data_IF_667916735159
#
_entry.id   IF_667916735159
#
_cell.length_a   1.000
_cell.length_b   1.000
_cell.length_c   1.000
_cell.angle_alpha   90.00
_cell.angle_beta   90.00
_cell.angle_gamma   90.00
#
_symmetry.space_group_name_H-M   'P 1'
#
loop_
_entity.id
_entity.type
_entity.pdbx_description
1 polymer ?
#
# COMPACT_ATOMS: atom_id res chain seq x y z
N UNK A 1 63.51 -92.94 99.04
CA UNK A 1 63.48 -91.60 99.25
C UNK A 1 64.78 -90.97 98.64
N UNK A 2 65.57 -91.74 99.06
CA UNK A 2 67.08 -90.56 97.90
C UNK A 2 66.47 -90.28 96.18
N UNK A 3 66.44 -92.18 95.86
CA UNK A 3 65.63 -91.69 94.25
C UNK A 3 64.49 -91.04 94.05
N UNK A 4 63.34 -91.13 94.94
CA UNK A 4 62.38 -90.40 94.11
C UNK A 4 62.39 -88.80 94.62
N UNK A 5 63.14 -88.10 95.45
CA UNK A 5 63.65 -86.97 95.30
C UNK A 5 64.19 -86.44 94.20
N UNK A 6 65.01 -87.37 92.92
CA UNK A 6 66.10 -87.49 92.14
C UNK A 6 64.92 -87.29 91.23
N UNK A 7 63.72 -88.21 90.91
CA UNK A 7 62.62 -88.31 89.99
C UNK A 7 61.75 -87.38 89.74
N UNK A 8 62.10 -86.69 91.48
CA UNK A 8 60.71 -85.30 91.68
C UNK A 8 61.44 -84.28 90.82
N UNK A 9 62.91 -84.22 90.96
CA UNK A 9 63.85 -83.19 90.49
C UNK A 9 63.61 -83.17 88.88
N UNK A 10 63.94 -84.10 89.04
CA UNK A 10 63.93 -84.04 87.16
C UNK A 10 62.55 -84.04 86.67
N UNK A 11 61.27 -84.61 86.90
CA UNK A 11 60.22 -83.96 86.60
C UNK A 11 60.09 -82.53 86.79
N UNK A 12 60.23 -81.84 87.71
CA UNK A 12 60.00 -80.66 88.24
C UNK A 12 61.19 -79.68 87.11
N UNK A 13 62.39 -80.06 86.57
CA UNK A 13 63.30 -79.46 85.55
C UNK A 13 62.25 -79.67 84.50
N UNK A 14 61.75 -80.79 84.20
CA UNK A 14 61.12 -81.22 82.56
C UNK A 14 59.57 -80.12 82.42
N UNK A 15 59.37 -80.13 83.71
CA UNK A 15 57.88 -79.61 83.67
C UNK A 15 57.60 -78.02 83.71
N UNK A 16 59.38 -77.20 84.01
CA UNK A 16 59.60 -75.90 83.98
C UNK A 16 60.28 -75.91 82.37
N UNK A 17 60.88 -76.64 82.09
CA UNK A 17 61.24 -76.50 80.46
C UNK A 17 59.94 -76.62 79.45
N UNK A 18 59.08 -77.45 79.95
CA UNK A 18 57.83 -77.63 79.10
C UNK A 18 57.07 -76.40 79.07
N UNK A 19 56.90 -75.85 80.11
CA UNK A 19 56.55 -74.46 80.93
C UNK A 19 56.86 -73.08 80.02
N UNK A 20 58.27 -73.43 79.86
CA UNK A 20 58.69 -72.28 78.78
C UNK A 20 58.99 -72.58 77.72
N UNK A 21 59.07 -73.78 77.21
CA UNK A 21 58.21 -73.96 75.23
C UNK A 21 57.26 -73.66 75.41
N UNK A 22 56.26 -73.98 76.47
CA UNK A 22 54.91 -73.59 76.24
C UNK A 22 54.30 -71.72 76.39
N UNK A 23 55.52 -71.35 77.17
CA UNK A 23 55.49 -69.63 77.24
C UNK A 23 56.01 -69.14 75.89
N UNK A 24 56.79 -69.43 75.06
CA UNK A 24 57.68 -69.12 73.63
C UNK A 24 56.87 -69.43 72.63
N UNK A 25 56.03 -70.13 72.66
CA UNK A 25 54.80 -70.71 71.81
C UNK A 25 53.81 -69.89 71.77
N UNK A 26 52.91 -69.69 72.85
CA UNK A 26 52.22 -68.49 73.29
C UNK A 26 52.71 -67.15 72.26
N UNK A 27 53.91 -66.69 73.18
CA UNK A 27 54.18 -65.55 72.47
C UNK A 27 54.42 -65.55 70.83
N UNK A 28 54.88 -66.81 70.34
CA UNK A 28 54.97 -66.89 68.93
C UNK A 28 53.51 -67.14 67.98
N UNK A 29 52.59 -67.84 68.98
CA UNK A 29 50.97 -67.52 68.45
C UNK A 29 50.72 -66.18 68.79
N UNK A 30 50.92 -65.36 69.35
CA UNK A 30 50.40 -63.58 69.57
C UNK A 30 50.80 -63.23 68.68
N UNK A 31 52.12 -63.25 68.67
CA UNK A 31 52.87 -62.52 67.55
C UNK A 31 52.31 -63.37 65.88
N UNK A 32 52.13 -64.10 65.72
CA UNK A 32 51.71 -64.69 64.19
C UNK A 32 50.23 -64.22 64.57
N UNK A 33 49.42 -64.40 65.06
CA UNK A 33 48.23 -63.98 64.82
C UNK A 33 47.69 -61.96 64.74
N UNK A 34 48.96 -61.31 65.93
CA UNK A 34 48.58 -60.17 65.30
C UNK A 34 49.37 -59.97 63.60
N UNK A 35 50.18 -60.73 63.67
CA UNK A 35 50.70 -60.75 61.78
C UNK A 35 49.43 -61.08 61.50
N UNK A 36 48.70 -62.01 61.31
CA UNK A 36 47.45 -62.29 60.14
C UNK A 36 46.59 -61.35 60.72
N UNK A 37 45.76 -60.79 61.82
CA UNK A 37 44.98 -59.86 61.90
C UNK A 37 45.72 -58.22 61.30
N UNK A 38 46.80 -58.28 61.40
CA UNK A 38 47.36 -57.09 60.08
C UNK A 38 47.08 -57.21 58.63
N UNK A 39 47.11 -58.71 58.35
CA UNK A 39 47.94 -58.84 57.05
C UNK A 39 45.86 -58.62 56.75
N UNK A 40 45.08 -59.33 56.98
CA UNK A 40 43.81 -59.62 57.09
C UNK A 40 42.77 -57.73 57.32
N UNK A 41 43.39 -57.07 57.91
CA UNK A 41 42.76 -55.57 57.82
C UNK A 41 44.09 -54.72 56.36
N UNK A 42 44.82 -55.47 56.21
CA UNK A 42 45.59 -54.80 54.65
C UNK A 42 44.53 -55.06 53.36
N UNK A 43 44.07 -56.29 53.53
CA UNK A 43 43.20 -56.90 52.59
C UNK A 43 42.23 -56.63 52.52
N UNK A 44 41.69 -56.61 53.70
CA UNK A 44 40.60 -55.45 53.59
C UNK A 44 40.15 -54.14 52.87
N UNK A 45 41.58 -53.12 53.38
CA UNK A 45 41.22 -51.94 52.78
C UNK A 45 42.04 -52.24 51.27
N UNK A 46 42.60 -53.27 51.02
CA UNK A 46 43.30 -53.16 49.80
C UNK A 46 41.78 -53.38 49.12
N UNK A 47 40.80 -54.44 48.98
CA UNK A 47 39.62 -54.62 48.67
C UNK A 47 38.33 -53.57 48.66
N UNK A 48 38.47 -52.91 49.49
CA UNK A 48 38.01 -51.34 49.70
C UNK A 48 38.31 -50.24 48.37
N UNK A 49 39.86 -50.35 48.37
CA UNK A 49 40.60 -49.40 47.57
C UNK A 49 39.96 -49.97 45.81
N UNK A 50 40.13 -51.11 45.74
CA UNK A 50 39.88 -51.38 44.30
C UNK A 50 38.39 -51.15 44.03
N UNK A 51 37.51 -51.65 45.32
CA UNK A 51 36.24 -51.46 45.00
C UNK A 51 35.82 -49.54 44.73
N UNK A 52 36.50 -48.89 45.44
CA UNK A 52 36.63 -47.41 45.08
C UNK A 52 37.18 -47.41 44.01
N UNK A 53 38.02 -47.79 43.34
CA UNK A 53 39.11 -47.97 41.60
C UNK A 53 37.83 -48.03 41.00
N UNK A 54 37.17 -49.02 41.17
CA UNK A 54 36.31 -49.62 39.86
C UNK A 54 35.08 -48.39 40.11
N UNK A 55 34.40 -47.76 41.16
CA UNK A 55 33.70 -46.75 40.96
C UNK A 55 34.08 -45.56 40.63
N UNK A 56 35.51 -45.19 40.54
CA UNK A 56 36.65 -43.89 39.83
C UNK A 56 36.43 -44.07 38.43
N UNK A 57 36.65 -45.15 38.29
CA UNK A 57 36.81 -45.21 36.82
C UNK A 57 35.46 -45.44 35.75
N UNK A 58 34.37 -46.11 36.41
CA UNK A 58 33.08 -46.13 36.02
C UNK A 58 32.46 -44.80 35.67
N UNK A 59 32.43 -43.89 37.30
CA UNK A 59 32.54 -42.43 36.81
C UNK A 59 33.08 -41.66 35.79
N UNK A 60 34.30 -41.83 35.89
CA UNK A 60 34.91 -41.34 34.32
C UNK A 60 34.88 -41.61 33.32
N UNK A 61 34.09 -43.10 33.13
CA UNK A 61 33.39 -43.45 31.10
C UNK A 61 32.46 -43.15 31.68
N UNK A 62 31.54 -42.60 32.38
CA UNK A 62 29.98 -42.14 32.21
C UNK A 62 30.19 -40.73 31.97
N UNK A 63 31.19 -40.06 32.65
CA UNK A 63 31.22 -38.39 32.18
C UNK A 63 32.17 -38.40 30.66
N UNK A 64 32.43 -39.30 30.31
CA UNK A 64 33.16 -39.32 28.79
C UNK A 64 31.99 -39.48 27.98
N UNK A 65 31.45 -40.43 27.94
CA UNK A 65 30.01 -40.58 27.23
C UNK A 65 29.14 -39.19 27.28
N UNK A 66 28.60 -38.88 28.46
CA UNK A 66 28.21 -37.51 29.07
C UNK A 66 29.31 -36.46 27.77
N UNK A 67 29.97 -35.98 27.94
CA UNK A 67 31.43 -35.38 27.07
C UNK A 67 30.67 -35.22 25.74
N UNK A 68 30.94 -36.92 25.17
CA UNK A 68 31.13 -37.15 23.71
C UNK A 68 29.18 -36.73 22.81
N UNK A 69 28.45 -36.61 23.99
CA UNK A 69 26.71 -36.75 23.86
C UNK A 69 26.14 -34.99 23.46
N UNK A 70 27.39 -34.42 24.50
CA UNK A 70 27.15 -33.09 24.96
C UNK A 70 28.18 -32.63 23.05
N UNK A 71 29.21 -33.16 22.84
CA UNK A 71 30.07 -32.75 22.10
C UNK A 71 29.34 -33.09 20.28
N UNK A 72 28.26 -33.96 20.26
CA UNK A 72 27.83 -34.47 19.50
C UNK A 72 26.75 -33.53 19.03
N UNK A 73 26.22 -33.00 20.20
CA UNK A 73 24.65 -31.87 20.25
C UNK A 73 25.27 -30.48 19.76
N UNK A 74 26.16 -30.38 20.29
CA UNK A 74 26.83 -28.84 19.65
C UNK A 74 27.37 -29.02 18.16
N UNK A 75 28.00 -29.60 17.56
CA UNK A 75 28.09 -29.96 16.22
C UNK A 75 26.50 -30.09 15.43
N UNK A 76 25.69 -30.61 15.85
CA UNK A 76 24.03 -30.74 15.22
C UNK A 76 23.87 -29.30 15.61
N UNK A 77 23.73 -28.92 16.51
CA UNK A 77 23.37 -27.24 16.81
C UNK A 77 23.75 -26.27 15.62
N UNK A 78 25.54 -25.90 15.64
CA UNK A 78 26.15 -25.72 15.09
C UNK A 78 26.16 -25.72 13.29
N UNK A 79 25.61 -26.97 13.12
CA UNK A 79 25.42 -27.23 11.38
C UNK A 79 23.55 -26.26 11.55
N UNK A 80 22.81 -26.62 12.16
CA UNK A 80 21.14 -26.10 12.41
C UNK A 80 20.91 -24.59 12.25
N UNK A 81 22.02 -23.87 13.03
CA UNK A 81 22.58 -22.42 12.81
C UNK A 81 23.36 -22.42 11.50
N UNK A 82 23.93 -22.81 10.73
CA UNK A 82 24.51 -22.53 9.86
C UNK A 82 23.64 -22.63 8.46
N UNK A 83 22.53 -23.93 8.75
CA UNK A 83 21.36 -24.04 7.55
C UNK A 83 20.40 -22.55 7.48
N UNK A 84 20.01 -22.42 8.98
CA UNK A 84 19.35 -21.03 9.49
C UNK A 84 19.71 -19.54 8.63
N UNK A 85 21.50 -19.26 9.13
CA UNK A 85 22.00 -18.17 8.41
C UNK A 85 21.74 -18.61 6.92
N UNK A 86 22.29 -19.61 6.21
CA UNK A 86 21.98 -19.60 4.74
C UNK A 86 20.82 -19.32 4.31
N UNK A 87 19.39 -19.56 4.84
CA UNK A 87 18.14 -19.48 4.73
C UNK A 87 17.91 -18.05 4.84
N UNK A 88 17.92 -17.18 5.83
CA UNK A 88 18.08 -15.84 5.82
C UNK A 88 18.33 -15.44 4.68
N UNK A 89 20.21 -15.73 3.88
CA UNK A 89 20.41 -14.38 3.62
C UNK A 89 19.53 -15.02 2.31
N UNK A 90 19.33 -16.30 1.72
CA UNK A 90 18.52 -16.53 0.91
C UNK A 90 17.23 -15.68 0.92
N UNK A 91 16.48 -15.40 1.36
CA UNK A 91 15.26 -15.17 2.05
C UNK A 91 15.57 -13.27 1.51
N UNK A 92 16.60 -12.75 1.99
CA UNK A 92 17.35 -11.60 2.17
C UNK A 92 17.50 -11.01 0.57
N UNK A 93 18.04 -11.73 -0.07
CA UNK A 93 18.25 -11.62 -1.46
C UNK A 93 16.73 -11.91 -2.10
N UNK A 94 16.14 -12.40 -1.82
CA UNK A 94 14.57 -12.90 -2.50
C UNK A 94 14.11 -11.53 -2.69
N UNK A 95 13.83 -11.03 -1.08
CA UNK A 95 13.20 -9.61 -0.40
C UNK A 95 13.90 -8.69 -1.13
N UNK A 96 15.07 -8.54 -1.72
CA UNK A 96 15.81 -7.40 -2.56
C UNK A 96 15.56 -7.68 -3.85
N UNK A 97 15.14 -8.49 -4.52
CA UNK A 97 14.97 -8.53 -5.83
C UNK A 97 13.45 -8.44 -6.23
N UNK A 98 12.05 -8.77 -5.25
CA UNK A 98 11.03 -8.81 -5.40
C UNK A 98 10.73 -6.64 -5.23
N UNK A 99 11.50 -6.48 -3.99
CA UNK A 99 11.92 -5.48 -4.10
C UNK A 99 12.26 -4.01 -5.23
N UNK A 100 13.37 -4.61 -5.63
CA UNK A 100 13.89 -4.53 -7.23
C UNK A 100 12.31 -4.11 -8.36
N UNK A 101 11.71 -5.57 -8.49
CA UNK A 101 10.95 -5.52 -9.22
C UNK A 101 9.48 -5.06 -9.02
N UNK A 102 9.25 -4.38 -7.90
CA UNK A 102 7.95 -3.53 -7.45
C UNK A 102 8.89 -2.57 -7.87
N UNK A 103 9.77 -1.89 -7.58
CA UNK A 103 10.15 -0.17 -7.90
C UNK A 103 10.11 -0.27 -9.53
N UNK A 104 10.51 -1.24 -9.97
CA UNK A 104 10.45 -0.99 -11.73
C UNK A 104 9.43 -1.44 -12.28
N UNK A 105 8.47 -2.11 -11.55
CA UNK A 105 6.73 -1.93 -11.92
C UNK A 105 6.39 -0.67 -11.77
N UNK A 106 6.51 0.19 -10.56
CA UNK A 106 6.05 1.51 -9.93
C UNK A 106 6.50 2.17 -10.95
N UNK A 107 8.00 2.60 -11.15
CA UNK A 107 8.14 3.42 -12.37
C UNK A 107 7.99 3.26 -13.78
N UNK A 108 7.89 2.33 -14.15
CA UNK A 108 7.09 1.89 -15.55
C UNK A 108 5.24 2.59 -15.43
N UNK A 109 4.51 2.05 -14.15
CA UNK A 109 3.39 2.86 -14.11
C UNK A 109 3.17 4.09 -13.69
N UNK A 110 4.07 4.59 -13.45
CA UNK A 110 4.41 6.63 -13.46
C UNK A 110 4.73 6.61 -14.75
N UNK A 111 5.68 6.35 -15.22
CA UNK A 111 5.61 6.86 -16.91
C UNK A 111 4.64 6.49 -17.49
N UNK A 112 3.77 5.61 -17.80
CA UNK A 112 2.67 5.00 -18.45
C UNK A 112 1.74 6.26 -18.30
N UNK A 113 1.45 6.69 -17.18
CA UNK A 113 0.75 7.95 -16.37
C UNK A 113 0.78 8.60 -17.14
N UNK A 114 2.36 9.31 -16.66
CA UNK A 114 2.82 10.07 -17.32
C UNK A 114 2.88 10.71 -19.12
N UNK A 115 2.98 9.59 -19.90
CA UNK A 115 2.46 9.43 -21.20
C UNK A 115 1.62 10.12 -21.72
N UNK A 116 0.72 9.14 -21.18
CA UNK A 116 -1.33 9.03 -21.32
C UNK A 116 -1.40 11.13 -21.18
N UNK A 117 -0.87 11.42 -20.11
CA UNK A 117 -0.67 12.64 -19.69
C UNK A 117 -0.27 13.56 -20.50
N UNK A 118 0.73 13.37 -21.13
CA UNK A 118 1.81 14.18 -22.20
C UNK A 118 0.80 14.11 -23.54
N UNK A 119 0.53 12.99 -23.91
CA UNK A 119 -0.40 12.68 -24.91
C UNK A 119 -1.74 13.79 -24.89
N UNK A 120 -2.36 13.56 -23.90
CA UNK A 120 -4.21 13.97 -23.60
C UNK A 120 -3.50 15.90 -23.87
N UNK A 121 -2.54 16.61 -23.04
CA UNK A 121 -2.11 17.81 -23.05
C UNK A 121 -1.79 18.11 -24.57
N UNK A 122 -0.99 17.20 -25.01
CA UNK A 122 -0.44 17.59 -26.27
C UNK A 122 -1.80 17.61 -28.20
N UNK A 123 -2.50 16.52 -27.45
CA UNK A 123 -4.13 16.82 -28.32
C UNK A 123 -4.80 17.85 -27.76
N UNK A 124 -4.81 18.22 -26.77
CA UNK A 124 -5.57 19.75 -26.49
C UNK A 124 -4.72 20.45 -26.98
N UNK A 125 -3.70 20.95 -26.62
CA UNK A 125 -2.34 21.81 -27.47
C UNK A 125 -3.09 21.98 -29.27
N UNK A 126 -2.86 21.10 -29.58
CA UNK A 126 -3.59 20.32 -31.19
C UNK A 126 -4.42 21.40 -31.51
N UNK A 127 -5.39 20.51 -30.92
CA UNK A 127 -7.09 21.48 -30.91
C UNK A 127 -7.03 22.53 -30.88
N UNK A 128 -6.33 23.06 -29.72
CA UNK A 128 -6.47 24.73 -30.06
C UNK A 128 -5.96 25.36 -30.49
N UNK A 129 -4.27 24.93 -30.89
CA UNK A 129 -3.77 25.70 -32.43
C UNK A 129 -4.54 25.65 -33.12
N UNK A 130 -5.30 24.34 -34.18
CA UNK A 130 -5.87 24.13 -35.17
C UNK A 130 -7.41 25.29 -35.23
N UNK A 131 -7.73 24.99 -33.75
CA UNK A 131 -8.73 25.76 -33.84
C UNK A 131 -8.77 27.71 -34.11
N UNK A 132 -7.40 28.31 -33.50
CA UNK A 132 -6.92 29.12 -33.77
C UNK A 132 -6.73 29.48 -35.47
N UNK A 133 -5.93 28.26 -35.80
CA UNK A 133 -5.86 28.54 -37.04
C UNK A 133 -6.89 28.70 -38.39
N UNK A 134 -8.05 27.73 -38.08
CA UNK A 134 -8.94 27.90 -38.33
C UNK A 134 -9.62 29.33 -38.35
N UNK A 135 -9.49 29.76 -36.70
CA UNK A 135 -10.21 31.43 -36.21
C UNK A 135 -9.36 32.56 -37.80
N UNK A 136 -8.62 32.72 -37.35
CA UNK A 136 -7.45 33.28 -38.49
C UNK A 136 -7.75 32.94 -40.05
N UNK A 137 -8.13 32.12 -40.59
CA UNK A 137 -8.42 31.83 -42.33
C UNK A 137 -10.13 32.28 -42.11
N UNK A 138 -10.53 32.25 -41.52
CA UNK A 138 -12.34 32.64 -41.08
C UNK A 138 -12.19 33.78 -41.17
N UNK A 139 -11.55 34.75 -40.47
CA UNK A 139 -10.98 36.29 -40.47
C UNK A 139 -10.47 36.87 -41.39
N UNK A 140 -9.69 36.09 -42.07
CA UNK A 140 -9.05 36.69 -43.50
C UNK A 140 -10.22 36.80 -44.86
N UNK A 141 -10.88 35.19 -44.36
CA UNK A 141 -11.99 35.43 -45.87
C UNK A 141 -13.22 36.63 -45.88
N UNK A 142 -12.85 36.64 -44.39
CA UNK A 142 -14.02 37.86 -44.05
C UNK A 142 -13.49 39.48 -44.69
N UNK A 143 -12.27 39.65 -43.88
CA UNK A 143 -11.70 40.59 -44.63
C UNK A 143 -10.99 40.75 -45.91
N UNK A 144 -11.48 39.97 -47.24
CA UNK A 144 -10.75 39.59 -48.41
C UNK A 144 -12.28 40.07 -49.43
N UNK A 145 -13.32 39.98 -48.68
CA UNK A 145 -14.16 40.68 -49.44
C UNK A 145 -15.35 39.23 -50.42
N UNK A 146 -15.01 38.23 -49.52
CA UNK A 146 -15.12 36.63 -50.28
C UNK A 146 -16.74 36.29 -49.37
N UNK A 147 -17.02 37.44 -48.47
CA UNK A 147 -18.37 37.14 -47.82
C UNK A 147 -19.32 38.30 -47.93
N UNK A 148 -20.16 37.60 -48.97
CA UNK A 148 -21.28 38.42 -48.97
C UNK A 148 -22.94 37.22 -49.00
N UNK A 149 -22.46 35.98 -48.66
CA UNK A 149 -23.05 34.81 -48.23
C UNK A 149 -23.65 35.09 -46.74
N UNK A 150 -24.93 34.70 -46.36
CA UNK A 150 -25.05 34.58 -45.46
C UNK A 150 -24.69 33.62 -44.28
N UNK A 151 -23.72 32.49 -44.57
CA UNK A 151 -23.64 31.50 -43.99
C UNK A 151 -22.29 31.28 -43.51
N UNK A 152 -21.30 32.19 -44.29
CA UNK A 152 -19.78 32.45 -43.69
C UNK A 152 -19.92 33.51 -42.62
N UNK A 153 -20.72 34.30 -42.36
CA UNK A 153 -20.74 35.00 -41.00
C UNK A 153 -20.98 34.16 -39.79
N UNK A 154 -21.95 33.35 -39.55
CA UNK A 154 -22.16 32.05 -39.26
C UNK A 154 -21.04 31.31 -38.45
N UNK A 155 -20.45 30.33 -39.62
CA UNK A 155 -19.55 29.79 -39.15
C UNK A 155 -18.49 30.54 -38.57
N UNK A 156 -18.08 31.55 -39.20
CA UNK A 156 -17.02 32.74 -37.96
C UNK A 156 -17.34 32.67 -36.46
N UNK A 157 -18.63 32.97 -36.82
CA UNK A 157 -19.36 33.10 -35.40
C UNK A 157 -19.09 31.76 -34.50
N UNK A 158 -19.35 30.25 -34.72
CA UNK A 158 -19.64 29.15 -34.25
C UNK A 158 -18.44 28.55 -34.04
N UNK A 159 -17.21 29.35 -35.13
CA UNK A 159 -15.88 28.61 -34.35
C UNK A 159 -14.90 29.59 -33.48
N UNK A 160 -15.39 31.06 -33.29
CA UNK A 160 -15.31 31.63 -32.05
C UNK A 160 -16.26 31.27 -31.00
N UNK A 161 -16.87 31.01 -31.28
CA UNK A 161 -17.97 30.29 -30.00
C UNK A 161 -16.99 29.36 -29.27
N UNK A 162 -16.63 28.42 -30.33
CA UNK A 162 -15.76 27.10 -29.75
C UNK A 162 -14.60 27.33 -29.58
N UNK A 163 -13.98 28.07 -30.03
CA UNK A 163 -12.54 28.60 -28.99
C UNK A 163 -13.05 28.89 -27.62
N UNK A 164 -13.73 29.58 -27.40
CA UNK A 164 -14.42 30.11 -25.99
C UNK A 164 -14.88 28.91 -25.01
N UNK A 165 -15.52 27.90 -25.60
CA UNK A 165 -16.02 26.62 -24.84
C UNK A 165 -15.21 25.76 -24.75
N UNK A 166 -14.07 25.49 -25.72
CA UNK A 166 -13.23 24.71 -25.33
C UNK A 166 -12.11 25.40 -24.07
N UNK A 167 -11.75 26.69 -24.25
CA UNK A 167 -10.83 27.31 -23.04
C UNK A 167 -11.89 26.86 -21.91
N UNK A 168 -13.36 27.33 -21.70
CA UNK A 168 -13.85 27.45 -20.34
C UNK A 168 -13.77 25.66 -19.93
N UNK A 169 -14.29 24.84 -21.03
CA UNK A 169 -14.46 23.84 -20.47
C UNK A 169 -12.65 23.63 -19.96
N UNK A 170 -11.66 23.60 -20.55
CA UNK A 170 -10.35 23.35 -19.74
C UNK A 170 -10.07 24.10 -18.42
N UNK A 171 -11.32 25.18 -17.99
CA UNK A 171 -10.76 25.12 -16.69
C UNK A 171 -11.57 24.43 -15.30
N UNK A 172 -12.20 23.67 -15.84
CA UNK A 172 -13.23 22.72 -14.72
C UNK A 172 -11.72 22.04 -14.41
N UNK A 173 -12.40 21.63 -12.74
CA UNK A 173 -11.58 20.91 -11.81
C UNK A 173 -12.10 19.46 -11.58
N UNK A 174 -13.44 19.23 -12.01
CA UNK A 174 -14.09 17.99 -11.63
C UNK A 174 -15.13 17.76 -12.25
N UNK A 175 -15.81 16.53 -12.35
CA UNK A 175 -16.36 15.85 -13.60
C UNK A 175 -18.04 16.91 -13.45
N UNK A 176 -18.42 17.12 -12.38
CA UNK A 176 -19.63 17.82 -11.99
C UNK A 176 -19.58 19.51 -12.81
N UNK A 177 -18.27 19.72 -12.67
CA UNK A 177 -18.75 21.38 -13.09
C UNK A 177 -17.91 21.26 -14.35
N UNK A 178 -17.28 20.23 -15.35
CA UNK A 178 -17.48 19.69 -16.73
C UNK A 178 -18.59 19.59 -17.37
N UNK A 179 -19.40 18.76 -17.04
CA UNK A 179 -20.91 18.60 -17.21
C UNK A 179 -21.70 19.93 -17.47
N UNK A 180 -21.52 20.62 -16.48
CA UNK A 180 -22.36 22.07 -16.11
C UNK A 180 -22.28 22.85 -17.05
N UNK A 181 -20.46 23.00 -17.49
CA UNK A 181 -20.05 23.78 -18.75
C UNK A 181 -20.13 23.26 -19.80
N UNK A 182 -20.31 21.80 -20.15
CA UNK A 182 -20.50 21.80 -21.54
C UNK A 182 -22.17 22.35 -22.14
N UNK A 183 -22.74 22.06 -20.68
CA UNK A 183 -24.29 22.61 -21.46
C UNK A 183 -24.49 23.45 -21.06
N UNK A 184 -23.85 24.44 -20.31
CA UNK A 184 -23.84 25.78 -20.79
C UNK A 184 -23.21 26.70 -21.71
N UNK A 185 -21.52 25.97 -22.68
CA UNK A 185 -21.20 26.26 -23.79
C UNK A 185 -22.30 25.75 -24.85
N UNK A 186 -23.06 24.61 -25.10
CA UNK A 186 -23.73 24.14 -25.66
C UNK A 186 -24.99 25.59 -26.01
N UNK A 187 -25.52 26.05 -24.72
CA UNK A 187 -26.92 26.77 -24.45
C UNK A 187 -27.11 27.91 -25.66
N UNK A 188 -26.34 28.33 -25.51
CA UNK A 188 -26.20 29.72 -26.68
C UNK A 188 -26.36 29.73 -28.48
N UNK A 189 -26.02 27.86 -28.26
CA UNK A 189 -26.23 27.98 -29.80
C UNK A 189 -27.10 26.85 -30.25
N UNK A 190 -28.03 26.23 -28.73
CA UNK A 190 -29.01 25.22 -28.94
C UNK A 190 -30.22 26.10 -27.99
N UNK A 191 -31.34 25.92 -28.48
CA UNK A 191 -32.77 26.66 -27.94
C UNK A 191 -32.92 25.31 -26.82
N UNK A 192 -33.10 24.47 -26.81
CA UNK A 192 -33.04 23.48 -25.75
C UNK A 192 -32.20 22.24 -25.69
N UNK A 193 -31.42 22.38 -24.15
CA UNK A 193 -30.45 21.32 -24.02
C UNK A 193 -30.53 20.34 -22.71
N UNK A 194 -30.48 19.58 -22.93
CA UNK A 194 -30.42 18.55 -21.37
C UNK A 194 -29.71 17.18 -21.41
N UNK A 195 -28.86 17.10 -20.25
CA UNK A 195 -28.15 16.40 -19.93
C UNK A 195 -28.85 15.03 -18.86
N UNK A 196 -28.83 14.10 -19.47
CA UNK A 196 -29.28 12.86 -18.77
C UNK A 196 -28.18 12.02 -18.60
N UNK A 197 -27.89 11.18 -17.45
CA UNK A 197 -27.29 10.76 -16.94
C UNK A 197 -27.36 9.30 -16.89
N UNK A 198 -27.02 8.44 -17.04
CA UNK A 198 -27.19 6.65 -16.94
C UNK A 198 -27.09 6.52 -15.33
N UNK A 199 -28.01 5.90 -15.08
CA UNK A 199 -28.41 5.02 -13.65
C UNK A 199 -28.56 3.75 -14.19
N UNK A 200 -28.19 2.58 -14.03
CA UNK A 200 -28.65 1.31 -14.64
C UNK A 200 -28.91 1.08 -15.73
N UNK A 201 -30.21 0.90 -15.83
CA UNK A 201 -30.99 0.58 -17.29
C UNK A 201 -32.15 1.83 -17.95
N UNK A 202 -31.76 3.12 -17.18
CA UNK A 202 -32.35 4.24 -17.42
C UNK A 202 -31.92 5.51 -17.66
N UNK A 203 -31.98 6.43 -18.30
CA UNK A 203 -31.14 7.62 -18.45
C UNK A 203 -32.20 8.96 -17.48
N UNK A 204 -31.38 9.65 -16.61
CA UNK A 204 -32.63 9.92 -15.27
C UNK A 204 -31.69 11.45 -16.18
N UNK A 205 -32.87 12.58 -16.44
CA UNK A 205 -32.36 14.10 -16.64
C UNK A 205 -31.65 14.52 -15.28
N UNK A 206 -30.45 15.68 -15.20
CA UNK A 206 -29.34 16.25 -14.54
C UNK A 206 -29.74 17.37 -14.10
N UNK A 207 -29.62 18.31 -15.95
CA UNK A 207 -29.19 19.85 -15.79
C UNK A 207 -29.58 20.26 -17.44
N UNK A 208 -30.69 21.09 -17.80
CA UNK A 208 -30.74 21.50 -19.39
C UNK A 208 -31.32 22.77 -19.03
N UNK A 209 -31.39 23.52 -19.85
CA UNK A 209 -31.13 24.78 -20.11
C UNK A 209 -31.98 25.34 -21.61
N UNK A 210 -32.68 26.46 -21.90
CA UNK A 210 -33.98 26.62 -22.47
C UNK A 210 -35.21 25.51 -22.76
N UNK A 211 -34.99 25.05 -21.14
CA UNK A 211 -36.58 24.11 -20.88
C UNK A 211 -37.67 24.96 -20.54
N UNK A 212 -38.71 24.44 -21.27
CA UNK A 212 -39.87 25.44 -19.87
C UNK A 212 -39.90 25.04 -18.62
N UNK A 213 -40.74 26.29 -17.90
CA UNK A 213 -40.21 26.33 -16.55
C UNK A 213 -41.58 25.00 -15.66
N UNK A 214 -42.60 25.26 -16.56
CA UNK A 214 -42.87 23.87 -16.26
C UNK A 214 -42.80 22.65 -16.50
N UNK A 215 -40.90 22.60 -16.92
CA UNK A 215 -40.35 20.74 -17.06
C UNK A 215 -39.25 20.75 -16.08
N UNK A 216 -39.54 20.08 -15.17
CA UNK A 216 -38.55 19.91 -14.03
C UNK A 216 -37.82 18.42 -14.44
N UNK A 217 -36.30 18.92 -15.74
CA UNK A 217 -35.57 17.63 -15.82
C UNK A 217 -35.31 17.06 -15.29
N UNK A 218 -34.98 16.99 -13.61
CA UNK A 218 -34.98 15.74 -12.35
C UNK A 218 -35.54 14.78 -12.62
N UNK A 219 -37.23 15.12 -13.05
CA UNK A 219 -38.32 14.11 -13.20
C UNK A 219 -38.28 13.34 -14.26
N UNK A 220 -37.44 13.51 -14.88
CA UNK A 220 -37.50 12.65 -16.59
C UNK A 220 -36.61 11.77 -16.36
N UNK A 221 -37.17 10.56 -16.28
CA UNK A 221 -36.64 9.36 -16.51
C UNK A 221 -37.04 8.33 -17.93
N UNK A 222 -35.91 8.11 -18.53
CA UNK A 222 -36.13 7.20 -19.84
C UNK A 222 -35.27 6.33 -19.78
N UNK A 223 -36.69 5.00 -20.20
CA UNK A 223 -36.31 3.77 -20.14
C UNK A 223 -34.96 3.31 -21.26
N UNK A 224 -33.74 2.54 -21.20
CA UNK A 224 -33.38 2.17 -22.34
C UNK A 224 -33.95 1.47 -23.42
N UNK A 225 -34.94 0.76 -23.25
CA UNK A 225 -36.03 -0.48 -23.89
C UNK A 225 -37.00 1.02 -25.05
N UNK A 226 -36.99 2.15 -24.42
CA UNK A 226 -37.50 3.20 -25.52
C UNK A 226 -36.22 2.98 -26.87
N UNK A 227 -37.40 3.16 -28.09
CA UNK A 227 -36.32 3.52 -29.18
C UNK A 227 -36.44 4.86 -29.45
N UNK A 228 -35.53 5.94 -29.10
CA UNK A 228 -35.33 7.27 -29.34
C UNK A 228 -34.01 7.56 -29.30
N UNK A 229 -33.64 8.57 -29.87
CA UNK A 229 -32.42 9.01 -30.47
C UNK A 229 -31.76 9.37 -29.30
N UNK A 230 -31.71 9.85 -28.16
CA UNK A 230 -31.08 9.61 -26.84
C UNK A 230 -30.76 8.21 -26.44
N UNK A 231 -31.68 7.30 -26.47
CA UNK A 231 -31.28 5.48 -25.99
C UNK A 231 -30.58 4.91 -27.26
N UNK A 232 -30.86 5.53 -28.30
CA UNK A 232 -29.94 4.94 -29.44
C UNK A 232 -28.32 5.88 -29.60
N UNK A 233 -28.17 6.79 -29.10
CA UNK A 233 -26.73 7.22 -28.98
C UNK A 233 -26.29 6.96 -27.34
N UNK A 234 -27.27 6.36 -26.60
CA UNK A 234 -26.18 5.76 -26.01
C UNK A 234 -25.88 4.43 -25.73
N UNK A 235 -26.75 3.80 -26.28
CA UNK A 235 -26.36 2.50 -26.63
C UNK A 235 -25.24 2.12 -27.60
N UNK A 236 -25.57 2.41 -28.83
CA UNK A 236 -24.41 2.94 -29.81
C UNK A 236 -23.23 3.62 -29.44
N UNK A 237 -22.93 4.31 -28.89
CA UNK A 237 -21.82 5.05 -28.09
C UNK A 237 -21.52 6.35 -29.62
N UNK A 238 -22.36 6.46 -30.49
CA UNK A 238 -22.21 7.39 -31.49
C UNK A 238 -22.65 8.66 -31.35
N UNK A 239 -22.50 9.69 -32.16
CA UNK A 239 -23.30 10.95 -32.12
C UNK A 239 -24.72 10.46 -33.24
N UNK A 240 -25.97 10.69 -32.53
CA UNK A 240 -27.11 10.52 -33.46
C UNK A 240 -27.78 11.99 -33.76
N UNK A 241 -28.12 12.07 -35.08
CA UNK A 241 -28.76 13.51 -35.76
C UNK A 241 -30.10 13.00 -36.25
N UNK A 242 -31.08 13.68 -35.93
CA UNK A 242 -32.30 13.79 -36.27
C UNK A 242 -32.68 13.82 -37.90
N UNK A 243 -31.76 14.60 -38.58
CA UNK A 243 -31.62 15.03 -39.98
C UNK A 243 -31.02 13.70 -40.99
N UNK A 244 -30.20 12.65 -39.85
CA UNK A 244 -30.23 11.26 -40.68
C UNK A 244 -31.11 10.13 -40.27
N UNK A 245 -32.36 10.46 -39.20
CA UNK A 245 -32.63 9.05 -38.24
C UNK A 245 -33.96 9.07 -38.80
N UNK A 246 -34.50 7.38 -38.42
CA UNK A 246 -35.76 7.07 -38.74
C UNK A 246 -37.01 7.91 -38.08
N UNK A 247 -38.77 8.19 -38.43
CA UNK A 247 -39.30 9.15 -38.08
C UNK A 247 -40.09 8.74 -36.50
N UNK A 248 -39.59 7.45 -36.31
CA UNK A 248 -39.50 7.10 -34.97
C UNK A 248 -39.02 7.69 -33.86
N UNK A 249 -37.87 8.20 -34.04
CA UNK A 249 -36.97 9.44 -33.39
C UNK A 249 -37.29 10.49 -33.41
N UNK A 250 -38.64 11.10 -33.60
CA UNK A 250 -39.08 12.33 -33.28
C UNK A 250 -40.03 12.78 -32.10
N UNK A 251 -40.02 11.93 -31.83
CA UNK A 251 -40.17 12.60 -30.66
C UNK A 251 -38.91 12.96 -29.22
N UNK A 252 -39.01 14.34 -28.97
CA UNK A 252 -38.60 14.77 -28.21
C UNK A 252 -38.51 14.19 -26.68
N UNK A 253 -37.91 13.91 -25.97
CA UNK A 253 -37.34 13.79 -24.51
C UNK A 253 -38.43 15.25 -23.26
N UNK A 254 -37.82 16.24 -24.55
CA UNK A 254 -38.07 17.63 -23.70
C UNK A 254 -39.73 17.68 -24.04
N UNK A 255 -40.24 17.03 -24.84
CA UNK A 255 -41.48 17.50 -25.49
C UNK A 255 -42.11 17.74 -27.03
N UNK A 256 -42.89 18.05 -27.55
CA UNK A 256 -43.18 18.53 -28.63
C UNK A 256 -42.49 17.64 -29.95
N UNK A 257 -42.78 18.33 -31.11
CA UNK A 257 -41.86 17.97 -32.13
C UNK A 257 -40.53 18.51 -33.11
N UNK A 258 -39.36 18.33 -32.11
CA UNK A 258 -38.57 19.14 -32.91
C UNK A 258 -38.21 19.28 -34.34
N UNK A 259 -38.03 20.08 -35.03
CA UNK A 259 -37.55 20.41 -36.68
C UNK A 259 -35.67 19.71 -36.86
N UNK A 260 -35.36 19.90 -35.67
CA UNK A 260 -33.53 19.05 -35.67
C UNK A 260 -33.62 19.12 -34.11
N UNK A 261 -32.65 18.19 -33.68
CA UNK A 261 -32.47 17.09 -32.51
C UNK A 261 -30.77 16.66 -33.14
N UNK A 262 -30.58 16.98 -31.92
CA UNK A 262 -28.77 16.14 -31.98
C UNK A 262 -28.66 15.57 -30.38
N UNK A 263 -28.43 13.42 -30.22
CA UNK A 263 -27.97 13.02 -28.86
C UNK A 263 -26.31 12.99 -29.00
N UNK A 264 -25.82 13.20 -28.31
CA UNK A 264 -24.30 13.35 -28.35
C UNK A 264 -23.94 12.49 -26.86
N UNK A 265 -23.39 11.30 -26.97
CA UNK A 265 -23.22 10.23 -25.75
C UNK A 265 -22.15 10.96 -25.69
N UNK A 266 -21.58 11.02 -23.79
CA UNK A 266 -20.57 11.48 -23.39
C UNK A 266 -20.14 10.14 -22.93
N UNK A 267 -18.73 9.52 -22.90
CA UNK A 267 -18.29 8.18 -22.82
C UNK A 267 -16.92 8.34 -22.12
N UNK A 268 -16.73 7.22 -21.64
CA UNK A 268 -15.74 7.06 -20.48
C UNK A 268 -14.92 5.77 -20.93
N UNK A 269 -13.84 5.42 -21.27
CA UNK A 269 -12.93 4.13 -21.39
C UNK A 269 -13.68 3.13 -22.00
N UNK A 270 -14.55 3.63 -23.14
CA UNK A 270 -15.62 2.65 -24.12
C UNK A 270 -17.32 2.75 -23.56
N UNK A 271 -17.53 2.98 -22.24
CA UNK A 271 -19.10 3.06 -21.71
C UNK A 271 -19.71 4.62 -22.07
N UNK A 272 -21.02 4.87 -22.11
CA UNK A 272 -21.76 5.59 -22.20
C UNK A 272 -21.78 6.17 -20.70
N UNK A 273 -21.35 7.46 -20.10
CA UNK A 273 -21.99 7.88 -18.90
C UNK A 273 -23.10 8.79 -18.80
N UNK A 274 -23.36 9.48 -19.77
CA UNK A 274 -24.53 10.50 -19.94
C UNK A 274 -24.59 10.63 -21.18
N UNK A 275 -25.76 11.35 -21.77
CA UNK A 275 -25.61 11.80 -23.48
C UNK A 275 -26.41 13.28 -22.71
N UNK A 276 -26.06 13.89 -23.47
CA UNK A 276 -26.30 15.40 -24.12
C UNK A 276 -27.28 15.40 -24.87
N UNK A 277 -28.62 15.85 -25.08
CA UNK A 277 -29.95 15.86 -25.98
C UNK A 277 -29.75 17.52 -26.59
N UNK A 278 -29.57 17.62 -27.68
CA UNK A 278 -30.10 19.01 -27.94
C UNK A 278 -31.39 19.22 -29.19
N UNK A 279 -32.06 20.22 -28.91
CA UNK A 279 -33.40 20.68 -29.67
C UNK A 279 -33.25 21.98 -30.16
N UNK A 280 -33.99 21.77 -31.68
CA UNK A 280 -34.94 22.84 -32.20
C UNK A 280 -35.69 22.97 -33.01
N UNK A 281 -37.06 23.87 -32.64
CA UNK A 281 -37.97 23.98 -33.45
C UNK A 281 -38.07 24.12 -34.73
N UNK A 282 -36.37 25.20 -35.07
CA UNK A 282 -36.01 25.36 -36.34
C UNK A 282 -34.93 24.08 -36.59
N UNK A 283 -34.93 24.29 -38.24
CA UNK A 283 -33.71 23.59 -38.67
C UNK A 283 -32.50 23.94 -38.77
N UNK A 284 -31.45 23.42 -38.57
CA UNK A 284 -29.68 23.84 -38.05
C UNK A 284 -29.36 23.70 -39.09
N UNK A 285 -28.06 24.24 -39.55
CA UNK A 285 -27.13 23.25 -40.44
C UNK A 285 -26.08 22.50 -40.11
N UNK A 286 -25.36 22.00 -40.78
CA UNK A 286 -23.95 21.06 -40.45
C UNK A 286 -23.06 21.67 -39.44
N UNK A 287 -22.73 22.54 -39.13
CA UNK A 287 -21.94 23.52 -38.87
C UNK A 287 -22.04 23.38 -36.76
N UNK A 288 -23.87 23.52 -36.95
CA UNK A 288 -23.98 23.27 -35.33
C UNK A 288 -23.85 21.44 -34.92
N UNK A 289 -23.83 20.58 -35.52
CA UNK A 289 -23.55 19.20 -35.69
C UNK A 289 -22.00 19.19 -35.51
N UNK A 290 -20.70 19.90 -35.96
CA UNK A 290 -19.60 19.91 -36.04
C UNK A 290 -19.48 20.35 -34.54
N UNK A 291 -19.87 21.66 -34.23
CA UNK A 291 -19.38 22.36 -32.94
C UNK A 291 -20.04 21.92 -31.99
N UNK A 292 -20.85 20.75 -31.89
CA UNK A 292 -21.44 20.07 -30.43
C UNK A 292 -20.21 18.73 -30.40
N UNK A 293 -19.84 18.03 -31.58
CA UNK A 293 -18.70 17.16 -31.81
C UNK A 293 -17.94 17.61 -31.48
N UNK A 294 -17.31 18.25 -31.61
CA UNK A 294 -15.85 18.76 -30.92
C UNK A 294 -15.99 19.16 -30.13
N UNK A 295 -16.61 19.79 -28.88
CA UNK A 295 -17.47 20.15 -27.26
C UNK A 295 -17.39 18.59 -26.73
N UNK A 296 -17.87 17.55 -27.50
CA UNK A 296 -18.00 16.35 -26.75
C UNK A 296 -16.86 15.38 -26.82
N UNK A 297 -16.18 15.49 -28.07
CA UNK A 297 -14.59 15.37 -28.24
C UNK A 297 -13.79 15.82 -26.94
N UNK A 298 -13.58 16.87 -26.81
CA UNK A 298 -12.69 18.02 -25.51
C UNK A 298 -13.00 17.55 -25.10
N UNK A 299 -14.62 17.39 -23.93
CA UNK A 299 -15.12 16.63 -23.15
C UNK A 299 -14.60 15.45 -22.30
N UNK A 300 -14.83 14.38 -23.49
CA UNK A 300 -14.32 13.04 -23.21
C UNK A 300 -12.55 13.10 -22.84
N UNK A 301 -11.71 13.88 -23.47
CA UNK A 301 -10.25 13.73 -23.28
C UNK A 301 -10.53 14.62 -22.03
N UNK A 302 -11.09 15.68 -21.44
CA UNK A 302 -10.91 16.45 -19.87
C UNK A 302 -11.38 15.19 -19.15
N UNK A 303 -12.37 14.62 -19.38
CA UNK A 303 -13.01 13.48 -18.70
C UNK A 303 -11.83 12.53 -18.27
N UNK A 304 -10.91 12.21 -19.15
CA UNK A 304 -9.58 11.03 -18.85
C UNK A 304 -8.32 11.04 -18.45
N UNK A 305 -8.39 13.08 -18.49
CA UNK A 305 -7.23 14.26 -17.49
C UNK A 305 -8.17 13.65 -16.22
N UNK A 306 -9.17 14.22 -15.87
CA UNK A 306 -9.71 14.97 -14.33
C UNK A 306 -9.76 13.49 -13.71
N UNK A 307 -10.02 11.94 -14.68
CA UNK A 307 -10.04 10.83 -13.57
C UNK A 307 -8.67 10.64 -13.34
N UNK A 308 -7.94 10.83 -13.91
CA UNK A 308 -6.42 10.22 -14.14
C UNK A 308 -5.88 11.12 -12.72
N UNK A 309 -6.10 12.27 -12.64
CA UNK A 309 -5.42 13.32 -11.29
C UNK A 309 -6.11 12.94 -10.37
N UNK A 310 -7.94 12.43 -10.40
CA UNK A 310 -8.27 12.35 -9.14
C UNK A 310 -7.74 10.67 -8.85
N UNK A 311 -7.29 9.86 -9.42
CA UNK A 311 -6.83 8.37 -9.04
C UNK A 311 -5.32 9.01 -8.93
N UNK A 312 -4.46 9.50 -9.02
CA UNK A 312 -2.97 10.03 -8.57
C UNK A 312 -3.21 10.78 -7.36
N UNK A 313 -4.13 11.71 -7.13
CA UNK A 313 -4.75 11.87 -6.05
C UNK A 313 -5.21 10.91 -5.11
N UNK A 314 -5.48 10.20 -4.96
CA UNK A 314 -6.11 8.86 -4.57
C UNK A 314 -4.48 8.34 -3.88
N UNK A 315 -3.69 7.73 -4.91
CA UNK A 315 -2.38 7.28 -4.38
C UNK A 315 -1.44 7.98 -3.83
N UNK A 316 -1.45 9.02 -3.95
CA UNK A 316 -1.35 9.83 -3.02
C UNK A 316 -1.39 10.25 -1.82
N UNK A 317 -2.51 9.99 -1.28
CA UNK A 317 -3.00 9.93 0.32
C UNK A 317 -2.71 8.72 0.74
N UNK A 318 -2.83 7.57 -0.21
CA UNK A 318 -2.83 6.36 0.06
C UNK A 318 -1.10 5.81 0.61
N UNK A 319 -0.25 7.12 0.01
CA UNK A 319 1.37 6.74 0.13
C UNK A 319 1.43 7.94 1.35
N UNK A 320 0.91 8.73 1.59
CA UNK A 320 0.75 9.64 2.91
C UNK A 320 0.33 8.83 3.71
N UNK A 321 -0.92 8.18 4.02
CA UNK A 321 -1.30 7.05 5.23
C UNK A 321 -0.19 6.19 5.21
N UNK A 322 0.35 5.53 4.64
CA UNK A 322 1.10 4.78 4.56
C UNK A 322 2.98 5.22 5.45
N UNK A 323 3.37 6.67 4.92
CA UNK A 323 4.17 7.40 5.80
C UNK A 323 3.84 7.38 7.23
N UNK A 324 2.52 8.17 7.39
CA UNK A 324 2.24 7.87 8.86
C UNK A 324 1.93 7.09 9.29
N UNK A 325 1.60 5.48 8.76
CA UNK A 325 1.54 4.42 9.40
C UNK A 325 3.21 3.69 9.62
N UNK A 326 3.98 4.02 8.83
CA UNK A 326 5.50 3.88 9.39
C UNK A 326 5.59 4.79 10.65
N UNK A 327 5.32 6.07 10.77
CA UNK A 327 5.88 6.75 11.93
C UNK A 327 5.11 5.90 12.60
N UNK A 328 3.75 5.63 12.98
CA UNK A 328 3.37 4.84 14.19
C UNK A 328 4.04 3.79 14.48
N UNK A 329 4.42 3.08 13.29
CA UNK A 329 4.86 1.41 14.05
C UNK A 329 6.31 2.11 14.75
N UNK A 330 7.01 3.06 14.22
CA UNK A 330 7.93 3.35 14.77
C UNK A 330 8.34 3.51 16.34
N UNK A 331 6.73 4.93 16.63
CA UNK A 331 6.64 5.34 17.60
C UNK A 331 6.22 4.05 18.83
N UNK A 332 5.66 3.31 18.49
CA UNK A 332 4.77 1.96 19.11
C UNK A 332 6.24 1.33 19.69
N UNK A 333 7.00 0.92 18.62
CA UNK A 333 8.20 0.22 18.95
C UNK A 333 8.97 1.16 19.95
N UNK A 334 9.29 2.24 19.72
CA UNK A 334 9.96 3.12 20.94
C UNK A 334 9.56 3.15 22.59
N UNK A 335 7.75 3.34 21.75
CA UNK A 335 6.96 3.12 23.47
C UNK A 335 7.06 1.92 23.95
N UNK A 336 7.09 0.97 23.64
CA UNK A 336 7.53 -0.63 24.04
C UNK A 336 8.67 -0.98 24.34
N UNK A 337 10.15 -0.04 24.30
CA UNK A 337 11.18 0.07 24.48
C UNK A 337 11.45 0.72 25.43
N UNK A 338 10.30 1.36 26.18
CA UNK A 338 10.32 2.20 27.12
C UNK A 338 11.37 3.23 27.43
N UNK A 339 11.55 4.35 26.01
CA UNK A 339 12.40 5.55 25.23
C UNK A 339 11.57 6.75 26.80
N UNK A 340 12.56 7.02 26.94
CA UNK A 340 12.18 8.89 27.50
C UNK A 340 11.01 9.23 26.41
N UNK A 341 9.99 10.04 27.10
CA UNK A 341 8.82 10.48 26.41
C UNK A 341 9.58 11.71 25.39
N UNK A 342 10.96 12.75 26.09
CA UNK A 342 11.30 13.64 25.36
C UNK A 342 11.96 12.87 24.00
N UNK A 343 12.68 11.63 24.36
CA UNK A 343 13.48 11.30 22.95
C UNK A 343 12.20 10.94 22.23
N UNK A 344 11.19 9.96 22.64
CA UNK A 344 10.07 9.44 21.80
C UNK A 344 9.45 10.56 20.89
N UNK A 345 9.01 11.97 21.61
CA UNK A 345 8.23 12.78 21.02
C UNK A 345 9.77 13.55 19.29
N UNK A 346 10.61 13.58 19.79
CA UNK A 346 11.90 14.52 19.81
C UNK A 346 12.00 13.34 17.49
N UNK A 347 11.93 12.05 18.19
CA UNK A 347 11.99 10.70 17.08
C UNK A 347 11.08 11.02 16.35
N UNK A 348 9.81 11.26 16.94
CA UNK A 348 8.30 11.42 16.29
C UNK A 348 8.40 12.08 14.83
N UNK A 349 8.81 13.76 15.68
CA UNK A 349 8.95 14.41 15.07
C UNK A 349 9.45 14.67 13.67
N UNK A 350 11.15 14.06 13.66
CA UNK A 350 12.26 14.06 12.98
C UNK A 350 11.80 12.79 11.64
N UNK A 351 10.96 11.74 11.99
CA UNK A 351 10.09 10.75 11.08
C UNK A 351 9.08 11.37 10.36
N UNK A 352 8.65 12.40 10.52
CA UNK A 352 7.13 12.90 10.32
C UNK A 352 7.54 13.96 9.16
N UNK A 353 8.93 15.10 9.55
CA UNK A 353 9.42 15.79 8.66
C UNK A 353 10.38 14.88 7.22
N UNK A 354 10.88 14.04 8.09
CA UNK A 354 11.17 12.92 7.05
C UNK A 354 9.97 12.29 6.19
N UNK A 355 9.12 12.09 6.08
CA UNK A 355 7.96 11.70 6.25
C UNK A 355 7.41 12.63 5.22
N UNK A 356 7.58 14.32 5.68
CA UNK A 356 6.92 15.18 4.62
C UNK A 356 8.19 15.66 3.47
N UNK A 357 9.16 15.09 3.53
CA UNK A 357 10.64 15.43 2.49
C UNK A 357 9.90 14.28 1.46
N UNK A 358 9.80 13.20 1.87
CA UNK A 358 9.73 12.19 0.54
C UNK A 358 8.47 12.12 -0.26
N UNK A 359 7.30 12.62 0.47
CA UNK A 359 6.15 13.18 0.74
C UNK A 359 6.10 14.19 -0.91
N UNK A 360 6.69 15.77 -0.46
CA UNK A 360 6.69 16.16 -1.36
C UNK A 360 7.38 16.12 -2.53
N UNK A 361 9.15 15.48 -2.53
CA UNK A 361 9.31 14.49 -3.54
C UNK A 361 8.81 13.97 -4.82
N UNK A 362 7.77 13.27 -4.49
CA UNK A 362 6.38 12.53 -5.01
C UNK A 362 5.83 13.60 -5.49
N UNK A 363 5.25 14.23 -4.56
CA UNK A 363 4.17 15.62 -5.02
C UNK A 363 4.50 16.54 -5.70
N UNK A 364 5.67 16.65 -5.90
CA UNK A 364 6.37 17.99 -7.23
C UNK A 364 5.90 17.83 -8.20
N UNK A 365 5.61 16.50 -8.81
CA UNK A 365 5.44 16.32 -10.02
C UNK A 365 3.69 16.78 -10.27
N UNK A 366 3.01 16.59 -9.38
CA UNK A 366 1.34 16.24 -9.51
C UNK A 366 0.69 17.88 -9.03
N UNK A 367 1.13 18.61 -8.89
CA UNK A 367 0.77 19.97 -8.55
C UNK A 367 0.00 20.53 -7.29
N UNK A 368 -0.13 22.09 -7.05
CA UNK A 368 -0.47 22.69 -5.71
C UNK A 368 -1.63 21.56 -4.95
N UNK A 369 -2.16 21.16 -5.84
CA UNK A 369 -3.63 20.06 -4.81
C UNK A 369 -3.42 18.89 -3.64
N UNK A 370 -1.64 18.31 -4.70
CA UNK A 370 -0.90 17.31 -3.93
C UNK A 370 -0.30 17.72 -3.13
N UNK A 371 0.13 19.12 -2.82
CA UNK A 371 1.31 19.16 -1.85
C UNK A 371 0.67 19.30 -0.11
N UNK A 372 -0.37 19.34 -0.18
CA UNK A 372 -1.29 19.65 1.19
C UNK A 372 -1.50 18.24 1.83
N UNK A 373 -1.58 17.27 1.11
CA UNK A 373 -2.38 15.71 1.10
C UNK A 373 -1.88 15.07 2.77
N UNK A 374 -0.33 14.99 2.74
CA UNK A 374 0.11 14.97 4.05
C UNK A 374 -0.41 15.23 4.98
N UNK A 375 -0.05 16.47 5.23
CA UNK A 375 -0.88 17.20 6.19
C UNK A 375 -2.45 17.22 6.34
N UNK A 376 -3.00 17.19 5.65
CA UNK A 376 -4.64 16.71 5.39
C UNK A 376 -4.31 15.77 6.23
N UNK A 377 -4.02 14.28 6.13
CA UNK A 377 -3.55 13.13 6.75
C UNK A 377 -3.66 13.15 8.32
N UNK A 378 -2.23 13.91 8.29
CA UNK A 378 -2.47 14.50 9.83
C UNK A 378 -3.32 14.99 10.40
N UNK A 379 -3.81 15.79 10.48
CA UNK A 379 -5.19 16.48 10.73
C UNK A 379 -6.17 15.23 10.99
N UNK A 380 -6.61 14.46 9.89
CA UNK A 380 -7.49 13.28 9.75
C UNK A 380 -6.92 12.41 11.09
N UNK A 381 -5.71 11.96 11.53
CA UNK A 381 -5.65 11.50 12.57
C UNK A 381 -5.66 11.94 13.79
N UNK A 382 -5.69 13.45 13.63
CA UNK A 382 -5.60 13.61 15.14
C UNK A 382 -6.91 14.12 15.40
N UNK A 383 -7.58 13.97 14.15
CA UNK A 383 -8.93 13.97 14.56
C UNK A 383 -10.20 13.19 15.17
N UNK A 384 -8.84 12.03 15.12
CA UNK A 384 -9.92 10.57 15.16
C UNK A 384 -10.25 10.29 16.69
N UNK A 385 -11.53 9.61 16.38
CA UNK A 385 -11.62 8.77 18.32
C UNK A 385 -11.67 7.38 17.90
N UNK A 386 -11.27 6.84 18.56
CA UNK A 386 -10.25 6.60 19.84
C UNK A 386 -8.82 7.77 19.88
N UNK A 387 -8.43 8.75 20.86
CA UNK A 387 -7.32 9.51 20.77
C UNK A 387 -6.30 8.28 21.53
N UNK A 388 -5.45 7.79 20.22
CA UNK A 388 -3.78 7.02 21.12
C UNK A 388 -2.91 7.70 21.45
N UNK A 389 -2.20 7.26 21.95
CA UNK A 389 -1.14 7.36 22.48
C UNK A 389 -0.08 7.64 21.69
N UNK A 390 -0.28 7.25 20.53
CA UNK A 390 0.64 7.86 18.98
C UNK A 390 -0.49 9.46 18.46
N UNK A 391 -1.47 9.20 18.94
CA UNK A 391 -2.19 10.68 18.06
C UNK A 391 -1.77 12.01 18.92
N UNK A 392 -1.84 11.57 20.72
CA UNK A 392 -1.50 12.66 21.32
C UNK A 392 -0.05 13.08 21.39
N UNK A 393 1.06 12.41 20.76
CA UNK A 393 2.35 12.55 20.92
C UNK A 393 2.64 13.00 19.68
N UNK A 394 2.06 12.90 18.19
CA UNK A 394 1.98 13.16 16.98
C UNK A 394 1.19 14.65 17.34
N UNK A 395 0.37 15.04 17.77
CA UNK A 395 0.14 16.53 18.39
C UNK A 395 0.72 17.34 18.85
N UNK A 396 1.35 17.34 19.87
CA UNK A 396 2.91 17.66 20.34
C UNK A 396 3.88 17.85 19.05
N UNK A 397 4.45 16.48 18.63
CA UNK A 397 5.07 16.70 17.68
C UNK A 397 4.86 17.98 16.21
N UNK A 398 3.91 17.63 15.60
CA UNK A 398 3.25 18.80 14.93
C UNK A 398 3.46 20.26 15.67
N UNK A 399 3.21 20.31 16.61
CA UNK A 399 3.50 21.82 17.24
C UNK A 399 4.75 22.21 17.84
N UNK A 400 5.34 21.50 17.74
CA UNK A 400 7.29 21.62 17.89
C UNK A 400 7.32 23.07 17.01
N UNK A 401 7.53 23.98 17.76
CA UNK A 401 8.22 25.56 16.63
C UNK A 401 9.53 25.69 16.77
N UNK A 402 10.14 25.99 15.27
CA UNK A 402 11.23 25.98 14.59
C UNK A 402 12.44 25.90 15.32
N UNK A 403 12.16 27.14 16.49
CA UNK A 403 13.07 27.33 17.77
C UNK A 403 14.07 26.66 18.43
N UNK A 404 13.39 25.38 18.44
CA UNK A 404 14.08 24.51 18.93
C UNK A 404 14.80 23.40 18.13
N UNK A 405 14.87 23.57 17.41
CA UNK A 405 15.38 22.53 15.53
C UNK A 405 17.06 23.12 16.06
N UNK A 406 17.99 23.76 16.51
CA UNK A 406 19.50 24.10 16.42
C UNK A 406 20.00 24.21 18.00
N UNK A 407 19.35 23.78 19.03
CA UNK A 407 19.56 23.73 20.37
C UNK A 407 20.05 22.45 21.17
N UNK A 408 20.78 21.76 20.14
CA UNK A 408 21.13 20.70 20.93
C UNK A 408 22.79 20.68 20.22
#
# INVERSE_FOLDING_TARGET
RLRFEEELRTAREQLEKARGEIAQLEEVLETEMAQKSLVELALAEKTSLEADLARTVAALDALRVEQQAREQLVADLETRLARAEAAEESLRKQSGNMNGLLQTLTSAAESATRKIREEADAEIALLRADLTAARRQAAAATAAGAVDTPGSFHQAELLTASVRAVADLGKTSNVADLFSTFVRQLAPQFPRVALFRMKGKHLEGERGSGLDVSTDIKKLVIPMSMDSLITRAAHLGTVEDLAGSPVSAANSPLGGKPAAAIALPIRFQGETLAVVYVDSDTAWDASHGAFATLLLQHTEILLTRLTQELKTLKDLREYAGMLLQEAEQMFLADLEGKRPEKDRVRRLHETIECGRQLYAQRAALEGPLAAGLLDAQIEVALSAEPVTPFTKELAIAVSLPQSQRTAS
#
